data_IF_588534895077
#
_entry.id   IF_588534895077
#
_cell.length_a   1.000
_cell.length_b   1.000
_cell.length_c   1.000
_cell.angle_alpha   90.00
_cell.angle_beta   90.00
_cell.angle_gamma   90.00
#
_symmetry.space_group_name_H-M   'P 1'
#
loop_
_entity.id
_entity.type
_entity.pdbx_description
1 polymer ?
#
# COMPACT_ATOMS: atom_id res chain seq x y z
N UNK A 1 -5.83 6.92 -7.95
CA UNK A 1 -5.15 5.91 -6.68
C UNK A 1 -5.59 5.94 -5.61
N UNK A 2 -6.38 4.34 -5.57
CA UNK A 2 -7.20 4.29 -4.14
C UNK A 2 -5.70 2.61 -3.65
N UNK A 3 -6.00 2.63 -2.02
CA UNK A 3 -5.04 1.38 -1.41
C UNK A 3 -6.66 0.75 -0.80
N UNK A 4 -6.55 -0.74 -0.88
CA UNK A 4 -7.69 -1.45 -0.51
C UNK A 4 -7.33 -2.70 0.22
N UNK A 5 -7.45 -3.29 1.34
CA UNK A 5 -7.14 -4.01 1.64
C UNK A 5 -6.78 -3.96 3.54
N UNK A 6 -6.16 -5.00 4.06
CA UNK A 6 -5.87 -5.57 5.16
C UNK A 6 -4.49 -4.64 6.12
N UNK A 7 -4.09 -3.99 7.34
CA UNK A 7 -3.14 -3.38 7.93
C UNK A 7 -3.02 -1.78 7.64
N UNK A 8 -3.80 -1.47 6.95
CA UNK A 8 -3.96 -0.48 6.58
C UNK A 8 -5.25 0.51 7.12
N UNK A 9 -5.01 1.98 7.77
CA UNK A 9 -6.24 2.67 7.75
C UNK A 9 -5.40 3.90 8.47
N UNK A 10 -7.05 4.86 7.95
CA UNK A 10 -6.75 6.28 8.66
C UNK A 10 -7.99 6.84 8.92
N UNK A 11 -8.40 7.36 10.55
CA UNK A 11 -6.63 8.16 11.30
C UNK A 11 -5.99 6.87 11.66
N UNK A 12 -6.46 5.75 12.14
CA UNK A 12 -5.50 4.45 12.82
C UNK A 12 -5.94 3.10 12.12
N UNK A 13 -5.26 2.68 12.25
CA UNK A 13 -5.88 0.91 11.98
C UNK A 13 -6.73 0.52 13.06
N UNK A 14 -6.25 0.97 14.32
CA UNK A 14 -7.07 0.69 15.58
C UNK A 14 -8.85 0.56 15.18
N UNK A 15 -9.04 1.91 15.07
CA UNK A 15 -10.29 2.58 15.01
C UNK A 15 -10.74 2.37 13.39
N UNK A 16 -9.71 2.54 12.42
CA UNK A 16 -10.55 2.13 10.87
C UNK A 16 -9.53 1.61 9.84
N UNK A 17 -9.53 0.50 9.76
CA UNK A 17 -8.83 -0.08 9.21
C UNK A 17 -9.61 -0.78 7.99
N UNK A 18 -8.64 -0.46 6.67
CA UNK A 18 -9.96 -0.42 5.79
C UNK A 18 -10.62 -1.72 5.15
N UNK A 19 -9.79 -2.81 5.31
CA UNK A 19 -9.97 -4.15 5.12
C UNK A 19 -10.27 -4.01 3.67
N UNK A 20 -11.12 -5.48 3.17
CA UNK A 20 -11.72 -5.59 2.10
C UNK A 20 -12.52 -4.93 1.40
N UNK A 21 -12.70 -3.24 1.76
CA UNK A 21 -14.24 -2.73 1.60
C UNK A 21 -14.26 -1.47 0.70
N UNK A 22 -14.59 -1.72 -0.26
CA UNK A 22 -14.06 -0.40 -1.15
C UNK A 22 -14.47 1.13 -0.34
N UNK A 23 -15.54 0.99 0.45
CA UNK A 23 -15.76 2.37 0.69
C UNK A 23 -14.92 2.94 1.61
N UNK A 24 -13.49 1.89 2.48
CA UNK A 24 -13.17 3.01 3.53
C UNK A 24 -11.72 2.91 2.52
N UNK A 25 -11.58 2.69 1.61
CA UNK A 25 -10.21 2.98 0.58
C UNK A 25 -9.86 3.91 0.99
N UNK A 26 -8.03 3.85 0.84
CA UNK A 26 -7.34 5.22 1.15
C UNK A 26 -7.38 6.05 -0.31
N UNK A 27 -7.50 7.06 -0.50
CA UNK A 27 -6.69 7.90 -1.68
C UNK A 27 -5.83 8.03 -1.89
N UNK A 28 -4.90 7.98 -2.46
CA UNK A 28 -3.48 8.38 -2.97
C UNK A 28 -3.15 10.16 -2.91
N UNK A 29 -2.31 10.71 -2.93
CA UNK A 29 -2.42 12.08 -2.94
C UNK A 29 -1.43 11.77 -4.63
N UNK A 30 -2.16 13.17 -5.45
CA UNK A 30 -1.33 12.95 -6.73
C UNK A 30 -0.03 14.60 -6.34
N UNK A 31 0.95 13.81 -6.44
CA UNK A 31 2.19 14.56 -5.80
C UNK A 31 2.88 15.08 -7.24
N UNK A 32 2.85 14.74 -8.24
CA UNK A 32 3.13 15.14 -9.86
C UNK A 32 1.85 15.05 -10.75
N UNK A 33 2.29 15.23 -12.19
CA UNK A 33 1.46 14.64 -12.94
C UNK A 33 1.61 13.05 -13.18
N UNK A 34 0.66 12.41 -13.24
CA UNK A 34 0.85 10.92 -13.11
C UNK A 34 1.46 10.17 -12.02
N UNK A 35 1.81 10.54 -10.70
CA UNK A 35 2.35 10.32 -9.57
C UNK A 35 1.88 10.74 -8.57
N UNK A 36 1.43 9.37 -7.73
CA UNK A 36 0.32 9.12 -6.47
C UNK A 36 1.20 8.78 -5.26
N UNK A 37 0.64 9.33 -3.96
CA UNK A 37 1.50 8.68 -3.09
C UNK A 37 0.80 8.94 -1.87
N UNK A 38 0.95 7.75 -0.72
CA UNK A 38 0.04 7.61 0.33
C UNK A 38 1.34 7.01 1.38
N UNK A 39 1.35 7.77 2.42
CA UNK A 39 2.44 7.69 3.39
C UNK A 39 1.99 7.31 4.59
N UNK A 40 2.27 6.13 5.49
CA UNK A 40 1.81 5.82 6.03
C UNK A 40 2.62 5.76 7.02
N UNK A 41 1.71 5.21 8.82
CA UNK A 41 2.98 5.37 10.01
C UNK A 41 3.10 3.48 10.96
N UNK A 42 3.80 3.36 10.80
CA UNK A 42 4.06 1.96 11.42
C UNK A 42 2.96 2.28 12.63
N UNK A 43 2.13 1.56 13.29
CA UNK A 43 1.52 1.24 14.76
C UNK A 43 0.98 2.30 14.96
N UNK A 44 0.18 3.44 13.94
CA UNK A 44 -0.62 4.18 13.65
C UNK A 44 -1.35 3.86 12.44
N UNK A 45 -1.40 3.69 11.33
CA UNK A 45 -2.05 4.06 10.09
C UNK A 45 -1.39 2.48 9.72
N UNK A 46 -0.56 2.09 10.00
CA UNK A 46 0.09 0.79 9.15
C UNK A 46 0.65 -0.09 10.52
N UNK A 47 -0.09 -1.60 10.29
CA UNK A 47 -0.13 -2.19 11.62
C UNK A 47 1.90 -2.39 11.51
N UNK A 48 2.28 -2.91 12.57
CA UNK A 48 3.63 -3.12 12.76
C UNK A 48 4.18 -4.51 12.19
N UNK A 49 3.20 -5.97 12.59
CA UNK A 49 3.05 -6.87 12.65
C UNK A 49 2.18 -7.95 12.51
N UNK A 50 2.31 -9.65 12.28
CA UNK A 50 1.56 -10.18 12.33
C UNK A 50 1.62 -11.48 11.57
N UNK A 51 0.87 -11.97 10.98
CA UNK A 51 1.10 -13.32 10.36
C UNK A 51 1.26 -12.21 8.55
N UNK A 52 0.76 -13.05 7.28
CA UNK A 52 0.65 -12.80 6.19
C UNK A 52 -0.32 -11.98 6.18
N UNK A 53 -1.95 -12.22 6.99
CA UNK A 53 -3.25 -11.75 6.56
C UNK A 53 -3.19 -10.66 7.42
N UNK A 54 -2.00 -9.97 8.28
CA UNK A 54 -2.34 -8.64 8.85
C UNK A 54 -1.74 -7.74 8.23
N UNK A 55 -1.14 -7.44 7.19
CA UNK A 55 -0.89 -6.78 6.61
C UNK A 55 -1.42 -7.81 4.58
N UNK A 56 -2.26 -7.27 4.00
CA UNK A 56 -2.46 -7.61 2.85
C UNK A 56 -3.39 -6.71 2.51
N UNK A 57 -2.24 -5.54 1.21
CA UNK A 57 -3.67 -4.76 0.16
C UNK A 57 -2.67 -4.51 -0.68
N UNK A 58 -3.54 -3.48 -1.54
CA UNK A 58 -3.32 -3.91 -3.02
C UNK A 58 -4.12 -2.25 -3.45
N UNK A 59 -3.06 -1.39 -4.64
CA UNK A 59 -3.65 -0.53 -5.28
C UNK A 59 -4.36 -0.88 -6.34
N UNK A 60 -5.53 0.52 -6.62
CA UNK A 60 -6.61 0.37 -7.44
C UNK A 60 -6.97 1.84 -7.99
N UNK A 61 -7.13 1.71 -9.54
CA UNK A 61 -6.98 3.06 -10.47
C UNK A 61 -8.01 3.52 -10.69
N UNK A 62 -9.38 2.39 -9.53
CA UNK A 62 -10.44 3.35 -9.74
C UNK A 62 -11.07 2.91 -7.75
N UNK A 63 -11.60 3.48 -7.34
CA UNK A 63 -12.65 3.18 -5.87
C UNK A 63 -13.68 1.81 -5.88
N UNK A 64 -13.08 0.96 -6.73
CA UNK A 64 -13.86 -0.16 -6.94
C UNK A 64 -12.98 -1.44 -7.27
N UNK A 65 -13.76 -2.59 -6.81
CA UNK A 65 -13.23 -3.82 -7.57
C UNK A 65 -13.31 -3.60 -8.95
N UNK A 66 -12.52 -4.72 -9.99
CA UNK A 66 -11.88 -4.56 -11.08
C UNK A 66 -10.66 -3.21 -11.30
N UNK A 67 -10.44 -2.09 -10.91
CA UNK A 67 -8.87 -1.54 -10.90
C UNK A 67 -7.86 -2.15 -10.28
N UNK A 68 -7.66 -3.46 -9.73
CA UNK A 68 -6.37 -3.39 -9.54
C UNK A 68 -5.42 -3.48 -10.40
N UNK A 69 -4.38 -2.77 -9.50
CA UNK A 69 -3.13 -2.87 -9.99
C UNK A 69 -2.59 -4.15 -9.40
N UNK A 70 -2.45 -5.14 -10.44
CA UNK A 70 -1.70 -6.83 -10.34
C UNK A 70 -0.50 -6.95 -10.44
N UNK A 71 0.43 -6.03 -11.40
CA UNK A 71 1.73 -6.30 -12.38
C UNK A 71 2.28 -5.25 -12.24
N UNK A 72 3.41 -4.84 -12.50
CA UNK A 72 4.18 -3.80 -12.41
C UNK A 72 5.24 -3.72 -13.09
N UNK A 73 5.88 -2.58 -13.70
CA UNK A 73 6.44 -2.96 -15.01
C UNK A 73 8.32 -3.04 -13.86
N UNK A 74 8.26 -2.12 -12.53
CA UNK A 74 9.40 -2.29 -11.83
C UNK A 74 8.64 -1.88 -10.16
N UNK A 75 8.95 -2.91 -9.38
CA UNK A 75 9.20 -2.10 -8.11
C UNK A 75 10.22 -2.40 -7.33
N UNK A 76 10.05 -1.06 -6.33
CA UNK A 76 11.35 -1.19 -4.97
C UNK A 76 10.40 -1.57 -3.79
N UNK A 77 10.60 -2.12 -3.22
CA UNK A 77 10.17 -2.41 -1.79
C UNK A 77 11.24 -2.33 -0.66
N UNK A 78 10.47 -1.81 0.33
CA UNK A 78 11.53 -2.20 2.10
C UNK A 78 11.33 -3.55 2.05
N UNK A 79 12.54 -4.27 2.91
CA UNK A 79 12.42 -5.41 3.07
C UNK A 79 11.26 -6.01 3.91
N UNK A 80 10.79 -5.62 4.50
CA UNK A 80 9.29 -5.59 5.52
C UNK A 80 8.23 -6.64 4.57
N UNK A 81 8.23 -5.96 3.34
CA UNK A 81 6.83 -6.52 2.40
C UNK A 81 7.69 -7.46 1.08
N UNK A 82 6.53 -7.94 0.64
CA UNK A 82 7.21 -8.87 -0.39
C UNK A 82 5.55 -8.50 -1.72
N UNK A 83 5.61 -8.51 -2.54
CA UNK A 83 4.50 -7.99 -3.89
C UNK A 83 4.26 -9.91 -4.31
N UNK A 84 3.39 -10.27 -4.01
CA UNK A 84 2.22 -11.24 -4.65
C UNK A 84 2.15 -11.13 -5.94
N UNK A 85 2.38 -12.51 -6.94
CA UNK A 85 1.59 -12.15 -7.91
C UNK A 85 0.46 -11.78 -8.52
N UNK A 86 -0.43 -11.45 -7.39
CA UNK A 86 -1.55 -10.90 -7.77
C UNK A 86 -1.31 -9.30 -7.68
N UNK A 87 -0.59 -8.61 -7.02
CA UNK A 87 -0.30 -7.45 -6.75
C UNK A 87 -0.84 -7.32 -5.25
N UNK A 88 -0.98 -7.78 -4.56
CA UNK A 88 -1.12 -7.66 -2.91
C UNK A 88 0.45 -7.53 -2.29
N UNK A 89 0.82 -6.45 -1.19
CA UNK A 89 1.93 -6.32 -0.79
C UNK A 89 1.78 -6.65 0.41
N UNK A 90 2.04 -7.49 0.86
CA UNK A 90 2.07 -8.61 2.21
C UNK A 90 3.21 -8.47 3.11
N UNK A 91 3.19 -8.56 4.49
CA UNK A 91 4.50 -8.87 5.40
C UNK A 91 5.14 -10.49 5.15
N UNK A 92 6.32 -10.00 4.82
CA UNK A 92 7.58 -10.96 4.58
C UNK A 92 7.52 -11.87 5.99
N UNK A 93 7.66 -13.21 5.82
CA UNK A 93 8.13 -13.99 6.63
C UNK A 93 8.88 -13.62 7.95
N UNK A 94 9.11 -13.51 9.28
CA UNK A 94 9.63 -12.80 10.49
C UNK A 94 9.86 -11.58 10.16
N UNK A 95 9.68 -10.96 9.59
CA UNK A 95 9.77 -9.30 9.54
C UNK A 95 8.70 -8.27 10.35
N UNK A 96 8.99 -7.37 10.76
CA UNK A 96 8.35 -6.03 11.28
C UNK A 96 8.36 -4.55 11.25
N UNK A 97 7.72 -4.18 11.05
CA UNK A 97 7.89 -2.95 10.81
C UNK A 97 8.10 -1.91 12.23
N UNK A 98 9.14 -1.26 12.73
CA UNK A 98 9.30 -0.70 13.82
C UNK A 98 8.22 0.56 14.10
N UNK A 99 7.92 0.49 15.13
CA UNK A 99 7.09 1.52 15.47
C UNK A 99 7.28 2.98 15.34
N UNK A 100 6.64 3.67 14.69
CA UNK A 100 6.88 5.30 14.57
C UNK A 100 7.61 5.31 13.45
N UNK A 101 8.30 4.42 12.86
CA UNK A 101 8.60 4.49 10.99
C UNK A 101 7.24 4.89 10.19
N UNK A 102 8.38 5.39 9.44
CA UNK A 102 6.79 6.21 8.54
C UNK A 102 7.48 5.66 6.91
N UNK A 103 6.43 5.00 6.06
CA UNK A 103 6.40 4.88 4.79
C UNK A 103 5.86 5.30 3.58
N UNK A 104 6.52 5.77 2.55
CA UNK A 104 5.99 6.11 1.57
C UNK A 104 5.97 5.31 0.46
N UNK A 105 4.60 5.02 -0.05
CA UNK A 105 4.63 4.29 -1.52
C UNK A 105 4.02 5.43 -2.32
N UNK A 106 4.82 4.69 -3.34
CA UNK A 106 4.29 6.11 -4.57
C UNK A 106 4.45 4.63 -5.84
N UNK A 107 3.25 5.22 -6.34
CA UNK A 107 2.48 4.88 -7.62
C UNK A 107 2.71 5.94 -8.72
N UNK A 108 3.83 5.32 -9.88
CA UNK A 108 3.72 6.37 -11.17
C UNK A 108 3.43 5.69 -12.27
N UNK A 109 2.32 6.25 -13.05
CA UNK A 109 1.54 5.91 -14.05
C UNK A 109 1.67 6.49 -15.22
N UNK A 110 3.00 7.28 -15.26
CA UNK A 110 3.50 8.00 -16.86
C UNK A 110 3.33 7.24 -17.51
N UNK A 111 3.64 5.84 -17.77
CA UNK A 111 3.84 5.51 -19.21
C UNK A 111 2.34 3.95 -19.12
N UNK A 112 1.32 4.53 -18.38
CA UNK A 112 0.10 3.97 -18.83
C UNK A 112 0.05 3.20 -17.22
N UNK A 113 -1.56 2.82 -16.74
CA UNK A 113 -1.61 1.39 -15.47
C UNK A 113 -0.86 0.54 -15.77
N UNK A 114 -1.17 0.17 -17.14
CA UNK A 114 -0.65 -1.72 -17.27
C UNK A 114 0.73 -1.27 -17.27
N UNK A 115 2.04 -0.62 -17.00
CA UNK A 115 3.52 -0.38 -17.19
C UNK A 115 3.40 0.75 -15.56
N UNK A 116 2.30 0.47 -14.55
CA UNK A 116 2.79 1.28 -13.13
C UNK A 116 4.56 0.85 -12.70
N UNK A 117 4.93 1.60 -12.04
CA UNK A 117 6.28 1.70 -11.40
C UNK A 117 5.86 1.73 -9.47
N UNK A 118 5.82 1.13 -8.78
CA UNK A 118 5.85 0.98 -7.44
C UNK A 118 7.14 1.19 -7.01
N UNK A 119 6.93 1.92 -6.00
CA UNK A 119 8.04 2.39 -4.69
C UNK A 119 7.26 2.86 -3.79
N UNK A 120 8.40 1.86 -2.42
CA UNK A 120 8.07 2.02 -1.16
C UNK A 120 9.30 2.23 -0.49
N UNK A 121 9.16 3.79 0.14
CA UNK A 121 10.89 4.02 1.26
C UNK A 121 10.08 4.07 2.54
N UNK A 122 10.88 4.11 3.23
CA UNK A 122 11.38 4.53 4.27
C UNK A 122 11.41 6.09 4.61
N UNK A 123 10.71 6.67 5.37
CA UNK A 123 10.99 8.31 4.75
C UNK A 123 11.21 9.08 6.18
N UNK A 124 11.61 7.99 7.83
CA UNK A 124 11.08 8.78 8.58
C UNK A 124 11.42 7.50 9.97
#
# INVERSE_FOLDING_TARGET
IWAIGKGIGKPSVTSSEVGWETGKALCLAQVAPKKYQLTLKAGETLKTSGDWEAISFKFFYQNDWGGEFSNYASNTLVEQLKLTGSGNLEMQDNKAFEEGGVYRFTIDVTNGNANAILKVEKIN
#
